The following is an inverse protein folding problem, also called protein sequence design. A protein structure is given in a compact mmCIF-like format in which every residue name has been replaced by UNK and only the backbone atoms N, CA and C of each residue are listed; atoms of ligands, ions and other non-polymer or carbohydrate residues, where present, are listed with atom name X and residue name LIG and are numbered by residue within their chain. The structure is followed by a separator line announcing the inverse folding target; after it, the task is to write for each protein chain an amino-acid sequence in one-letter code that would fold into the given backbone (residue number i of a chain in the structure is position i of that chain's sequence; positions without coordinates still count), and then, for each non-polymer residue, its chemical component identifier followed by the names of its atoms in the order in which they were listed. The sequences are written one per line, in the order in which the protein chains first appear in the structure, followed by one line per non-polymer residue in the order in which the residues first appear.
data_IF_997835564746
#
_entry.id   IF_997835564746
#
_cell.length_a   1.000
_cell.length_b   1.000
_cell.length_c   1.000
_cell.angle_alpha   90.00
_cell.angle_beta   90.00
_cell.angle_gamma   90.00
#
_symmetry.space_group_name_H-M   'P 1'
#
loop_
_entity.id
_entity.type
_entity.pdbx_description
1 polymer ?
#
# COMPACT_ATOMS: atom_id res chain seq x y z
N UNK A 1 25.11 -28.14 -0.96
CA UNK A 1 24.27 -28.32 -1.19
C UNK A 1 23.80 -27.35 -0.45
N UNK A 2 23.25 -26.09 -1.15
CA UNK A 2 22.44 -25.10 -0.21
C UNK A 2 20.82 -25.85 -0.80
N UNK A 3 19.74 -26.52 0.40
CA UNK A 3 18.52 -26.46 0.56
C UNK A 3 18.09 -25.59 -0.12
N UNK A 4 17.60 -25.23 -1.18
CA UNK A 4 16.62 -24.40 -1.49
C UNK A 4 15.12 -24.31 -0.49
N UNK A 5 14.40 -23.19 0.13
CA UNK A 5 13.63 -23.44 0.97
C UNK A 5 12.47 -23.35 0.18
N UNK A 6 11.34 -24.26 0.33
CA UNK A 6 10.74 -24.44 -0.40
C UNK A 6 9.90 -23.51 -0.83
N UNK A 7 9.44 -22.88 -2.08
CA UNK A 7 9.29 -21.72 -2.60
C UNK A 7 7.21 -21.69 -2.38
N UNK A 8 7.30 -20.60 -1.15
CA UNK A 8 6.08 -20.62 -0.37
C UNK A 8 4.70 -20.69 -1.82
N UNK A 9 4.09 -21.39 -1.98
CA UNK A 9 2.97 -21.60 -2.82
C UNK A 9 2.33 -20.58 -2.06
N UNK A 10 1.72 -18.70 -3.40
CA UNK A 10 0.74 -18.01 -2.67
C UNK A 10 -0.77 -18.76 -1.68
N UNK A 11 -1.14 -18.05 -0.94
CA UNK A 11 -2.18 -18.30 -0.45
C UNK A 11 -3.29 -18.23 -1.64
N UNK A 12 -3.72 -19.26 -2.62
CA UNK A 12 -4.81 -18.94 -3.57
C UNK A 12 -5.96 -18.67 -2.84
N UNK A 13 -6.80 -19.14 -2.00
CA UNK A 13 -8.10 -18.92 -0.94
C UNK A 13 -7.93 -17.55 -0.40
N UNK A 14 -6.73 -16.77 0.06
CA UNK A 14 -6.56 -15.48 0.43
C UNK A 14 -6.88 -14.44 -0.61
N UNK A 15 -6.40 -14.89 -2.04
CA UNK A 15 -6.46 -13.83 -2.68
C UNK A 15 -7.66 -14.28 -3.67
N UNK A 16 -8.20 -14.97 -3.59
CA UNK A 16 -9.53 -15.46 -4.49
C UNK A 16 -10.71 -14.90 -3.38
N UNK A 17 -10.85 -15.16 -2.46
CA UNK A 17 -11.87 -13.89 -1.24
C UNK A 17 -11.84 -12.80 -1.38
N UNK A 18 -10.59 -12.43 -1.88
CA UNK A 18 -10.86 -10.93 -2.21
C UNK A 18 -10.86 -9.74 -0.85
N UNK A 19 -11.25 -10.05 0.39
CA UNK A 19 -11.09 -9.59 1.61
C UNK A 19 -10.08 -8.58 2.33
N UNK A 20 -10.59 -7.86 3.31
CA UNK A 20 -9.65 -7.70 4.39
C UNK A 20 -9.63 -8.40 5.29
N UNK A 21 -8.37 -8.64 5.87
CA UNK A 21 -7.90 -9.07 6.72
C UNK A 21 -7.90 -8.45 8.14
N UNK A 22 -9.36 -9.01 8.52
CA UNK A 22 -9.79 -8.26 9.84
C UNK A 22 -9.67 -8.45 11.68
N UNK A 23 -9.39 -9.84 11.67
CA UNK A 23 -9.23 -10.62 12.51
C UNK A 23 -8.27 -9.90 13.81
N UNK A 24 -6.75 -9.85 13.26
CA UNK A 24 -5.98 -8.91 14.65
C UNK A 24 -6.18 -7.47 14.35
N UNK A 25 -6.41 -6.64 13.33
CA UNK A 25 -7.24 -5.53 13.74
C UNK A 25 -8.55 -5.52 15.12
N UNK A 26 -9.72 -6.57 14.80
CA UNK A 26 -10.20 -6.64 15.73
C UNK A 26 -9.79 -6.78 16.63
N UNK A 27 -9.34 -7.72 16.79
CA UNK A 27 -8.34 -8.03 18.38
C UNK A 27 -7.61 -6.99 19.01
N UNK A 28 -6.94 -5.89 18.03
CA UNK A 28 -6.08 -4.73 18.62
C UNK A 28 -7.17 -3.90 19.22
N UNK A 29 -8.45 -3.57 18.20
CA UNK A 29 -9.20 -2.84 18.75
C UNK A 29 -10.26 -3.32 19.97
N UNK A 30 -10.31 -4.06 20.20
CA UNK A 30 -11.22 -4.43 21.15
C UNK A 30 -10.13 -4.67 22.59
N UNK A 31 -8.97 -4.29 22.36
CA UNK A 31 -8.13 -3.84 23.57
C UNK A 31 -7.57 -2.72 23.66
N UNK A 32 -8.21 -2.06 22.77
CA UNK A 32 -8.08 -0.67 22.95
C UNK A 32 -8.69 0.31 23.06
N UNK A 33 -8.75 1.72 23.98
CA UNK A 33 -9.74 2.15 24.55
C UNK A 33 -9.09 3.95 23.41
N UNK A 34 -10.51 4.57 23.60
CA UNK A 34 -10.16 6.52 23.02
C UNK A 34 -10.32 6.10 21.55
N UNK A 35 -9.81 6.83 20.80
CA UNK A 35 -9.47 7.24 19.34
C UNK A 35 -9.05 6.18 18.61
N UNK A 36 -9.38 5.57 18.00
CA UNK A 36 -8.69 4.62 17.10
C UNK A 36 -8.72 4.63 15.57
N UNK A 37 -8.07 4.27 14.70
CA UNK A 37 -7.41 4.35 13.29
C UNK A 37 -7.29 3.18 12.40
N UNK A 38 -7.51 2.94 11.18
CA UNK A 38 -6.98 2.43 10.19
C UNK A 38 -6.26 2.82 9.34
N UNK A 39 -5.17 2.86 8.83
CA UNK A 39 -4.40 3.50 7.67
C UNK A 39 -4.42 2.16 6.58
N UNK A 40 -4.92 2.90 5.04
CA UNK A 40 -4.89 2.41 3.43
C UNK A 40 -4.09 3.51 2.79
N UNK A 41 -3.14 2.69 1.98
CA UNK A 41 -2.46 2.71 1.36
C UNK A 41 -2.67 2.07 -0.10
N UNK A 42 -3.24 2.68 -1.36
CA UNK A 42 -3.32 2.11 -3.00
C UNK A 42 -2.18 2.25 -3.35
N UNK A 43 -1.88 1.36 -4.39
CA UNK A 43 -0.84 2.05 -5.79
C UNK A 43 -0.68 0.98 -6.54
N UNK A 44 0.22 0.80 -7.45
CA UNK A 44 0.45 -0.08 -8.47
C UNK A 44 1.63 -1.22 -7.53
N UNK A 45 2.21 -0.31 -6.45
CA UNK A 45 3.26 -1.74 -6.09
C UNK A 45 3.62 -2.96 -6.68
N UNK A 46 4.84 -2.10 -7.66
CA UNK A 46 4.83 -2.65 -9.17
C UNK A 46 6.44 -2.88 -8.91
N UNK A 47 7.24 -3.32 -8.12
CA UNK A 47 6.64 -4.26 -6.88
C UNK A 47 6.54 -3.24 -5.88
N UNK A 48 6.20 -3.85 -4.87
CA UNK A 48 6.55 -3.28 -3.33
C UNK A 48 8.55 -2.55 -3.50
N UNK A 49 8.60 -1.57 -2.30
CA UNK A 49 9.67 -1.50 -2.06
C UNK A 49 9.57 -0.41 -0.47
N UNK A 50 10.58 -0.38 0.47
CA UNK A 50 10.79 -0.31 1.75
C UNK A 50 10.41 0.90 1.90
N UNK A 51 10.04 1.83 0.92
CA UNK A 51 9.14 3.12 1.16
C UNK A 51 7.62 3.23 1.26
N UNK A 52 7.67 2.46 0.94
CA UNK A 52 5.82 1.94 1.26
C UNK A 52 5.62 1.54 2.59
N UNK A 53 6.53 0.61 3.26
CA UNK A 53 6.32 0.36 4.75
C UNK A 53 6.55 1.74 5.41
N UNK A 54 7.94 2.61 5.24
CA UNK A 54 8.50 3.45 6.01
C UNK A 54 7.05 5.00 5.46
N UNK A 55 6.57 5.28 4.54
CA UNK A 55 4.93 5.80 4.63
C UNK A 55 4.44 5.37 5.47
N UNK A 56 3.83 4.16 5.57
CA UNK A 56 2.58 3.46 6.50
C UNK A 56 3.33 3.51 7.65
N UNK A 57 4.25 3.59 8.21
CA UNK A 57 5.30 3.62 9.71
C UNK A 57 4.98 5.17 9.85
N UNK A 58 5.45 5.83 9.10
CA UNK A 58 5.53 7.62 9.26
C UNK A 58 4.37 8.43 9.53
N UNK A 59 3.10 7.60 9.08
CA UNK A 59 1.93 8.41 9.07
C UNK A 59 1.16 7.23 10.73
N UNK A 60 1.51 5.92 10.92
CA UNK A 60 1.32 5.76 12.28
C UNK A 60 1.80 6.91 13.44
N UNK A 61 2.96 6.41 13.01
CA UNK A 61 3.50 7.63 14.55
C UNK A 61 2.69 9.02 14.60
N UNK A 62 2.55 9.59 13.15
CA UNK A 62 2.18 10.83 13.16
C UNK A 62 0.75 10.61 13.93
N UNK A 63 -0.19 9.49 13.76
CA UNK A 63 -1.51 9.52 14.50
C UNK A 63 -1.45 9.38 15.53
N UNK A 64 -0.18 8.55 15.97
CA UNK A 64 -0.31 7.95 17.44
C UNK A 64 0.31 9.54 18.07
N UNK A 65 0.84 9.93 18.00
CA UNK A 65 1.62 11.08 18.40
C UNK A 65 0.20 12.67 18.50
N UNK A 66 -0.64 11.99 17.78
CA UNK A 66 -2.09 13.17 18.53
C UNK A 66 -3.53 12.33 18.61
N UNK A 67 -2.59 11.33 19.67
CA UNK A 67 -3.64 10.25 20.90
C UNK A 67 -4.84 9.68 19.74
N UNK A 68 -4.20 9.26 18.61
CA UNK A 68 -5.17 8.29 17.49
C UNK A 68 -4.73 6.97 17.39
N UNK A 69 -4.74 5.88 18.44
CA UNK A 69 -4.59 4.47 17.72
C UNK A 69 -4.55 3.69 17.00
N UNK A 70 -3.15 3.64 15.97
CA UNK A 70 -3.47 2.64 14.70
C UNK A 70 -3.51 1.44 15.32
N UNK A 71 -4.65 0.92 14.89
CA UNK A 71 -5.39 -0.69 15.22
C UNK A 71 -4.68 -1.55 13.85
N UNK A 72 -4.91 -1.26 12.82
CA UNK A 72 -4.35 -1.72 11.57
C UNK A 72 -3.84 -0.94 10.37
N UNK A 73 -2.98 -1.48 9.77
CA UNK A 73 -3.01 -0.77 8.00
C UNK A 73 -2.67 -1.49 7.09
N UNK A 74 -3.57 -1.66 5.90
CA UNK A 74 -3.35 -1.97 4.69
C UNK A 74 -2.60 -1.48 3.80
N UNK A 75 -2.10 -2.32 3.14
CA UNK A 75 -1.67 -1.77 1.31
C UNK A 75 -2.14 -2.41 0.67
N UNK A 76 -2.78 -1.90 -0.03
CA UNK A 76 -3.28 -2.35 -0.70
C UNK A 76 -2.86 -2.38 -2.50
N UNK A 77 -2.31 -3.53 -3.24
CA UNK A 77 -2.34 -3.56 -4.70
C UNK A 77 -3.51 -2.90 -5.57
N UNK A 78 -3.52 -2.09 -6.61
CA UNK A 78 -4.15 -1.47 -7.31
C UNK A 78 -4.60 -2.74 -8.08
N UNK A 79 -5.52 -2.64 -9.11
CA UNK A 79 -6.47 -3.60 -9.53
C UNK A 79 -5.75 -3.39 -11.47
N UNK A 80 -5.42 -5.03 -11.96
CA UNK A 80 -4.76 -5.08 -13.38
C UNK A 80 -5.42 -3.90 -14.48
N UNK A 81 -6.33 -4.12 -14.50
CA UNK A 81 -7.12 -3.15 -15.25
C UNK A 81 -6.79 -1.46 -14.81
N UNK A 82 -5.94 -1.24 -14.00
CA UNK A 82 -4.89 0.36 -13.56
C UNK A 82 -3.18 0.03 -14.00
N UNK A 83 -3.08 -1.07 -13.77
CA UNK A 83 -1.66 -1.34 -13.29
C UNK A 83 -1.22 -1.39 -14.84
N UNK A 84 -1.61 -2.62 -15.59
CA UNK A 84 -1.22 -2.76 -17.03
C UNK A 84 -1.27 -1.38 -18.06
N UNK A 85 -2.28 -0.57 -18.16
CA UNK A 85 -2.76 0.28 -18.83
C UNK A 85 -1.20 1.53 -18.46
N UNK A 86 -0.93 1.83 -17.47
CA UNK A 86 -0.11 2.69 -16.58
C UNK A 86 1.38 2.44 -17.02
N UNK A 87 1.06 1.17 -16.95
CA UNK A 87 2.82 0.52 -17.33
C UNK A 87 3.45 0.58 -18.99
N UNK A 88 2.08 0.17 -19.84
CA UNK A 88 2.76 0.33 -20.67
C UNK A 88 2.91 1.33 -21.50
N UNK A 89 1.79 2.47 -20.82
CA UNK A 89 2.31 3.75 -21.12
C UNK A 89 3.55 4.80 -20.75
N UNK A 90 4.06 3.89 -19.92
CA UNK A 90 5.48 3.98 -19.19
C UNK A 90 6.54 3.22 -19.86
N UNK A 91 6.45 2.49 -21.03
CA UNK A 91 7.49 1.45 -21.50
C UNK A 91 7.91 0.67 -20.62
N UNK A 92 7.00 -0.16 -19.58
CA UNK A 92 7.75 -0.67 -18.74
C UNK A 92 6.63 -2.21 -18.32
N UNK A 93 7.41 -3.12 -17.78
CA UNK A 93 6.60 -4.37 -17.07
C UNK A 93 5.40 -4.23 -15.99
N UNK A 94 4.44 -4.61 -16.12
CA UNK A 94 3.39 -4.74 -14.68
C UNK A 94 3.70 -6.22 -14.55
N UNK A 95 3.82 -5.81 -13.11
CA UNK A 95 3.41 -7.65 -12.48
C UNK A 95 2.14 -7.97 -12.81
N UNK A 96 1.69 -9.10 -12.56
CA UNK A 96 0.05 -9.23 -12.12
C UNK A 96 -0.56 -8.85 -10.95
N UNK A 97 -1.54 -8.86 -10.84
CA UNK A 97 -1.94 -8.53 -9.27
C UNK A 97 -1.95 -9.37 -8.53
N UNK A 98 -2.32 -11.06 -8.59
CA UNK A 98 -1.56 -12.24 -7.77
C UNK A 98 0.34 -11.74 -7.26
N UNK A 99 1.14 -11.43 -8.29
CA UNK A 99 2.40 -11.59 -7.40
C UNK A 99 2.50 -10.08 -7.00
N UNK A 100 2.02 -9.16 -7.08
CA UNK A 100 1.74 -7.75 -6.63
C UNK A 100 1.35 -8.37 -4.91
N UNK A 101 0.20 -8.78 -4.77
CA UNK A 101 -0.58 -8.74 -3.53
C UNK A 101 0.67 -10.26 -2.84
N UNK A 102 1.12 -10.87 -3.21
CA UNK A 102 2.34 -11.63 -2.75
C UNK A 102 2.84 -11.02 -1.98
N UNK A 103 4.00 -10.32 -2.75
CA UNK A 103 4.50 -9.50 -2.55
C UNK A 103 4.66 -8.49 -1.40
N UNK A 104 3.31 -7.81 -1.44
CA UNK A 104 2.40 -6.94 -0.18
C UNK A 104 2.89 -7.90 1.01
N UNK A 105 1.95 -9.43 0.55
CA UNK A 105 1.93 -10.10 2.02
C UNK A 105 3.03 -10.50 2.93
N UNK A 106 4.68 -11.10 1.71
CA UNK A 106 5.97 -11.06 2.38
C UNK A 106 6.51 -9.59 3.18
N UNK A 107 6.23 -8.54 2.38
CA UNK A 107 6.73 -7.20 3.40
C UNK A 107 5.90 -6.86 4.45
N UNK A 108 4.66 -7.24 4.58
CA UNK A 108 4.32 -7.34 6.03
C UNK A 108 4.18 -8.51 6.82
N UNK A 109 4.96 -9.57 6.44
CA UNK A 109 5.51 -10.65 7.51
C UNK A 109 6.20 -10.56 8.68
N UNK A 110 5.39 -10.96 9.83
CA UNK A 110 5.98 -10.48 11.40
C UNK A 110 5.65 -9.06 11.50
N UNK A 111 4.85 -8.50 11.07
CA UNK A 111 4.27 -7.07 11.28
C UNK A 111 3.09 -7.51 12.57
N UNK A 112 2.70 -6.82 13.59
CA UNK A 112 1.78 -7.13 14.26
C UNK A 112 0.46 -5.94 13.99
N UNK A 113 0.52 -5.02 12.69
CA UNK A 113 -0.46 -4.02 12.34
C UNK A 113 -0.74 -3.74 10.60
N UNK A 114 0.32 -4.16 10.40
CA UNK A 114 0.20 -4.28 8.33
C UNK A 114 -0.18 -5.03 7.78
N UNK A 115 -0.96 -5.03 7.14
CA UNK A 115 -1.69 -6.32 6.07
C UNK A 115 -1.31 -5.73 4.83
N UNK A 116 -1.45 -7.16 3.80
CA UNK A 116 -1.77 -6.90 2.29
C UNK A 116 -3.51 -6.99 2.27
N UNK A 117 -3.66 -5.64 1.48
CA UNK A 117 -5.16 -5.88 1.39
C UNK A 117 -5.96 -6.33 -0.01
N UNK A 118 -6.21 -7.11 -0.45
CA UNK A 118 -6.44 -8.51 -1.32
C UNK A 118 -7.53 -7.35 -2.40
N UNK A 119 -8.29 -7.09 -1.79
CA UNK A 119 -9.60 -6.59 -2.13
C UNK A 119 -9.58 -5.76 -3.40
N UNK A 120 -8.65 -4.70 -3.24
CA UNK A 120 -8.69 -3.66 -5.02
C UNK A 120 -8.35 -4.37 -5.84
N UNK A 121 -7.30 -5.55 -6.15
CA UNK A 121 -7.08 -6.15 -6.89
C UNK A 121 -7.75 -7.56 -7.15
N UNK A 122 -8.65 -7.33 -6.20
CA UNK A 122 -9.62 -8.83 -6.92
C UNK A 122 -9.83 -9.35 -8.41
N UNK A 123 -9.86 -10.96 -8.75
CA UNK A 123 -10.26 -10.85 -10.31
C UNK A 123 -11.87 -10.50 -10.09
N UNK A 124 -12.67 -11.02 -9.29
CA UNK A 124 -14.10 -10.47 -9.18
C UNK A 124 -14.44 -9.17 -9.60
N UNK A 125 -13.43 -7.67 -9.48
CA UNK A 125 -13.68 -6.89 -10.11
C UNK A 125 -13.38 -6.54 -11.63
N UNK A 126 -14.83 -5.76 -12.49
CA UNK A 126 -14.77 -5.58 -13.72
C UNK A 126 -14.08 -4.41 -14.44
N UNK A 127 -13.83 -4.05 -13.19
CA UNK A 127 -12.94 -2.46 -13.68
C UNK A 127 -12.20 -1.79 -12.07
N UNK A 128 -11.05 -1.35 -12.29
CA UNK A 128 -10.66 -0.94 -11.72
C UNK A 128 -11.28 -0.25 -10.24
N UNK A 129 -11.25 -0.76 -8.98
CA UNK A 129 -12.27 0.38 -8.04
C UNK A 129 -10.87 1.07 -7.64
N UNK A 130 -11.01 2.66 -8.19
CA UNK A 130 -9.87 3.61 -7.65
C UNK A 130 -9.92 4.02 -6.15
N UNK A 131 -8.70 4.21 -5.31
CA UNK A 131 -8.89 4.67 -3.36
C UNK A 131 -9.99 4.81 -3.42
N UNK A 132 -11.10 6.19 -3.74
CA UNK A 132 -11.71 6.21 -2.97
C UNK A 132 -13.23 4.86 -2.44
N UNK A 133 -13.69 3.90 -3.37
CA UNK A 133 -14.00 3.00 -3.62
C UNK A 133 -13.26 1.94 -2.50
N UNK A 134 -12.26 2.06 -2.72
CA UNK A 134 -11.14 1.00 -1.42
C UNK A 134 -11.21 1.53 -0.57
N UNK A 135 -11.85 2.85 0.40
CA UNK A 135 -11.37 3.22 1.20
C UNK A 135 -13.05 3.03 1.90
N UNK A 136 -13.87 3.07 0.85
CA UNK A 136 -15.10 3.05 1.18
C UNK A 136 -15.75 1.20 1.59
N UNK A 137 -15.17 0.63 0.99
CA UNK A 137 -15.34 -0.49 0.88
C UNK A 137 -15.08 -1.66 2.42
N UNK A 138 -13.52 -0.71 3.21
CA UNK A 138 -12.92 -0.83 3.90
C UNK A 138 -13.57 -0.47 5.37
N UNK A 139 -14.27 1.19 5.40
CA UNK A 139 -15.07 1.21 5.61
C UNK A 139 -16.16 0.77 6.28
N UNK A 140 -16.77 0.27 5.51
CA UNK A 140 -18.04 -0.48 5.34
C UNK A 140 -17.90 -1.96 6.05
N UNK A 141 -16.86 -2.39 5.67
CA UNK A 141 -16.49 -3.90 6.22
C UNK A 141 -16.10 -3.72 7.95
N UNK A 142 -15.77 -2.25 8.46
CA UNK A 142 -15.28 -1.96 9.58
C UNK A 142 -16.64 -1.52 10.22
N UNK A 143 -17.52 -0.94 9.81
CA UNK A 143 -18.83 -0.54 10.56
C UNK A 143 -19.57 -1.82 10.20
N UNK A 144 -19.50 -3.09 9.94
CA UNK A 144 -20.30 -3.98 9.95
C UNK A 144 -19.72 -4.89 11.39
N UNK A 145 -18.74 -4.55 12.33
CA UNK A 145 -17.82 -5.27 13.25
C UNK A 145 -17.73 -4.24 14.53
N UNK A 146 -18.24 -3.32 14.39
CA UNK A 146 -17.70 -2.25 15.17
C UNK A 146 -19.51 -1.43 15.52
N UNK A 147 -19.90 -1.29 16.70
CA UNK A 147 -20.80 -0.40 17.10
C UNK A 147 -20.66 0.83 16.32
N UNK A 148 -21.55 2.09 16.19
CA UNK A 148 -21.66 3.47 15.51
C UNK A 148 -20.68 4.02 17.31
N UNK A 149 -21.10 3.56 17.95
CA UNK A 149 -20.81 4.11 19.33
C UNK A 149 -19.64 3.85 20.15
N UNK A 150 -18.72 3.41 18.89
CA UNK A 150 -17.06 3.17 19.06
C UNK A 150 -16.46 2.73 17.69
N UNK A 151 -16.39 4.27 16.65
CA UNK A 151 -16.06 4.02 15.41
C UNK A 151 -14.85 4.21 15.30
N UNK A 152 -14.45 3.32 14.30
CA UNK A 152 -12.86 3.49 14.08
C UNK A 152 -12.63 4.25 12.72
N UNK A 153 -11.79 5.17 13.18
CA UNK A 153 -11.49 6.36 11.73
C UNK A 153 -10.80 5.59 10.89
N UNK A 154 -11.39 5.52 9.83
CA UNK A 154 -10.29 5.16 8.37
C UNK A 154 -9.41 6.40 7.73
N UNK A 155 -8.13 6.13 7.61
CA UNK A 155 -7.38 7.36 6.97
C UNK A 155 -6.43 6.88 5.74
N UNK A 156 -6.55 7.41 5.03
CA UNK A 156 -6.12 7.06 3.32
C UNK A 156 -4.36 7.93 3.14
N UNK A 157 -3.57 6.69 3.20
CA UNK A 157 -2.15 7.24 3.06
C UNK A 157 -1.56 7.68 1.56
N UNK A 158 -1.22 9.12 1.68
CA UNK A 158 -0.73 9.03 0.42
C UNK A 158 0.37 9.72 0.07
N UNK A 159 0.96 10.12 -1.13
CA UNK A 159 2.36 11.15 -0.83
C UNK A 159 1.87 12.56 -1.83
N UNK A 160 2.66 13.74 -1.44
CA UNK A 160 1.96 14.75 -1.92
C UNK A 160 1.75 14.71 -2.85
N UNK A 161 2.33 14.35 -4.18
CA UNK A 161 1.97 14.07 -5.41
C UNK A 161 0.46 14.07 -5.91
N UNK A 162 -0.03 12.89 -5.23
CA UNK A 162 -1.34 12.11 -5.31
C UNK A 162 -2.24 12.90 -4.21
N UNK A 163 -1.55 13.14 -3.43
CA UNK A 163 -2.69 14.74 -2.82
C UNK A 163 -3.23 15.72 -3.62
N UNK A 164 -2.37 16.57 -4.25
CA UNK A 164 -2.23 17.61 -5.22
C UNK A 164 -3.20 17.17 -6.03
N UNK A 165 -2.71 16.27 -6.94
CA UNK A 165 -3.19 15.18 -8.82
C UNK A 165 -4.60 15.17 -8.29
N UNK A 166 -5.17 14.81 -7.03
CA UNK A 166 -6.69 14.38 -6.62
C UNK A 166 -7.20 15.38 -5.86
N UNK A 167 -6.94 16.43 -5.63
CA UNK A 167 -7.54 17.75 -4.71
C UNK A 167 -7.81 17.06 -3.63
N UNK A 168 -7.01 16.51 -2.70
CA UNK A 168 -7.33 15.83 -1.73
C UNK A 168 -7.23 16.62 -0.52
N UNK A 169 -6.78 18.22 -0.43
CA UNK A 169 -7.11 19.03 0.03
C UNK A 169 -8.51 19.39 0.55
N UNK A 170 -9.49 19.01 -0.18
CA UNK A 170 -10.90 18.80 -0.22
C UNK A 170 -11.24 18.12 0.26
N UNK A 171 -10.57 17.09 1.28
CA UNK A 171 -11.05 16.13 1.99
C UNK A 171 -11.81 14.83 0.80
N UNK A 172 -11.96 13.84 1.43
CA UNK A 172 -12.52 12.48 0.68
C UNK A 172 -14.02 12.58 0.68
N UNK A 173 -14.73 12.70 -0.06
CA UNK A 173 -16.40 12.53 -0.23
C UNK A 173 -16.90 11.62 1.13
N UNK A 174 -16.21 10.19 0.92
CA UNK A 174 -16.71 9.45 2.22
C UNK A 174 -16.04 9.61 3.74
N UNK A 175 -15.67 10.96 3.82
CA UNK A 175 -15.14 10.99 5.36
C UNK A 175 -14.27 10.61 5.94
N UNK A 176 -13.30 9.67 5.08
CA UNK A 176 -12.36 9.14 5.73
C UNK A 176 -11.11 10.80 5.93
N UNK A 177 -10.37 10.56 7.00
CA UNK A 177 -9.41 11.02 6.63
C UNK A 177 -8.47 10.84 5.66
N UNK A 178 -7.00 11.86 5.99
CA UNK A 178 -5.73 11.69 4.78
C UNK A 178 -4.79 12.19 5.14
N UNK A 179 -3.92 11.11 5.89
CA UNK A 179 -2.67 11.59 5.81
C UNK A 179 -1.16 11.64 4.75
N UNK A 180 -0.87 12.52 4.95
CA UNK A 180 -0.28 13.46 3.62
C UNK A 180 1.22 13.19 3.78
N UNK A 181 1.98 12.45 2.99
CA UNK A 181 3.58 12.13 3.25
C UNK A 181 4.05 13.54 2.19
N UNK A 182 5.42 14.13 2.76
CA UNK A 182 5.59 15.16 2.12
C UNK A 182 6.79 14.21 1.14
N UNK A 183 7.31 15.08 -0.08
CA UNK A 183 8.09 14.53 -1.30
C UNK A 183 8.87 15.84 -1.33
N UNK A 184 10.06 15.56 -1.90
CA UNK A 184 10.91 16.27 -2.47
C UNK A 184 11.16 17.47 -1.29
N UNK A 185 11.09 17.16 -0.11
CA UNK A 185 11.56 18.75 0.76
C UNK A 185 10.22 19.65 1.21
N UNK A 186 9.60 19.22 0.31
CA UNK A 186 7.78 19.94 0.20
C UNK A 186 6.99 18.91 0.96
N UNK A 187 6.11 19.64 2.22
CA UNK A 187 5.04 19.17 2.53
C UNK A 187 3.59 19.61 2.16
N UNK A 188 2.58 19.20 2.37
CA UNK A 188 1.21 19.49 2.41
C UNK A 188 0.95 20.51 2.68
N UNK A 189 0.30 21.83 2.42
CA UNK A 189 -0.23 22.62 3.22
C UNK A 189 -1.86 22.28 3.58
N UNK A 190 -1.53 22.32 4.46
CA UNK A 190 -2.83 21.31 5.56
C UNK A 190 -3.71 22.87 6.33
N UNK A 191 -4.59 23.19 5.76
CA UNK A 191 -5.82 24.11 6.93
C UNK A 191 -5.53 24.33 8.40
N UNK A 192 -5.14 24.98 9.14
CA UNK A 192 -4.74 25.21 10.47
C UNK A 192 -6.10 25.24 11.01
N UNK A 193 -6.11 24.66 12.25
CA UNK A 193 -7.48 24.53 12.85
C UNK A 193 -7.87 25.31 13.07
N UNK A 194 -9.02 26.25 12.58
CA UNK A 194 -9.39 27.40 12.89
C UNK A 194 -11.03 27.91 12.19
N UNK A 195 -11.76 26.49 11.35
CA UNK A 195 -13.01 26.47 10.82
C UNK A 195 -13.90 24.97 11.14
N UNK A 196 -14.70 25.18 11.80
CA UNK A 196 -16.05 24.87 12.30
C UNK A 196 -16.43 23.91 11.26
N UNK A 197 -15.90 22.91 10.58
CA UNK A 197 -16.13 22.34 9.65
C UNK A 197 -16.15 21.20 9.56
N UNK A 198 -16.61 19.28 9.76
CA UNK A 198 -16.27 18.37 10.08
C UNK A 198 -15.14 17.44 9.20
N UNK A 199 -15.23 18.31 7.92
CA UNK A 199 -14.41 17.81 6.76
C UNK A 199 -12.87 17.78 6.61
N UNK A 200 -13.16 19.22 7.32
CA UNK A 200 -11.01 19.74 6.86
C UNK A 200 -10.44 19.09 7.86
N UNK A 201 -10.44 18.94 9.15
CA UNK A 201 -10.39 18.68 10.61
C UNK A 201 -9.53 17.41 10.35
N UNK A 202 -9.64 16.29 8.67
CA UNK A 202 -8.99 15.03 8.73
C UNK A 202 -7.71 15.08 8.17
N UNK A 203 -7.25 15.88 7.30
CA UNK A 203 -6.42 16.18 6.66
C UNK A 203 -5.18 16.87 7.59
N UNK A 204 -4.21 15.38 7.62
CA UNK A 204 -3.10 15.62 8.13
C UNK A 204 -1.58 15.47 7.73
N UNK A 205 -0.26 16.32 7.63
CA UNK A 205 0.62 16.07 6.79
C UNK A 205 1.62 15.29 7.96
N UNK A 206 1.79 14.75 7.33
CA UNK A 206 3.41 13.96 7.99
C UNK A 206 4.72 14.84 8.29
N UNK A 207 5.07 14.74 9.44
CA UNK A 207 6.64 15.78 9.71
C UNK A 207 7.63 15.23 8.83
N UNK A 208 8.40 16.04 7.75
CA UNK A 208 9.52 16.01 7.15
C UNK A 208 10.25 15.20 7.78
N UNK A 209 10.89 15.28 9.54
CA UNK A 209 11.57 14.36 10.10
C UNK A 209 11.51 12.53 9.69
N UNK A 210 9.99 12.45 10.05
CA UNK A 210 10.25 10.98 9.63
C UNK A 210 9.98 10.47 8.33
N UNK A 211 10.11 11.25 7.81
CA UNK A 211 10.72 10.98 5.98
C UNK A 211 11.99 10.87 5.57
N UNK A 212 12.59 11.48 6.55
CA UNK A 212 14.28 12.05 6.18
C UNK A 212 15.29 10.85 5.41
N UNK A 213 15.79 11.12 4.30
CA UNK A 213 16.74 10.28 4.40
C UNK A 213 16.15 8.67 3.74
N UNK A 214 14.90 8.35 4.35
CA UNK A 214 14.51 6.49 3.92
C UNK A 214 13.16 6.46 2.63
N UNK A 215 12.62 8.05 3.15
CA UNK A 215 11.70 7.40 2.06
C UNK A 215 11.77 8.43 0.58
N UNK A 216 12.99 8.94 0.78
CA UNK A 216 13.18 9.24 -0.98
C UNK A 216 13.97 8.69 -1.56
N UNK A 217 14.70 7.55 -1.48
CA UNK A 217 15.11 7.39 -2.22
C UNK A 217 14.93 5.54 -2.54
N UNK A 218 13.44 5.19 -2.24
CA UNK A 218 13.04 4.20 -2.87
C UNK A 218 12.18 4.91 -4.17
N UNK A 219 12.38 4.20 -5.14
CA UNK A 219 11.08 4.03 -6.03
C UNK A 219 10.76 2.96 -6.49
N UNK A 220 9.72 2.15 -7.25
CA UNK A 220 9.05 1.13 -8.17
C UNK A 220 9.87 1.29 -9.64
N UNK A 221 10.45 2.42 -10.13
CA UNK A 221 10.94 2.74 -11.11
C UNK A 221 12.37 1.83 -10.97
N UNK A 222 13.26 2.37 -9.89
CA UNK A 222 14.75 2.18 -9.18
C UNK A 222 14.64 0.31 -9.43
N UNK A 223 13.33 -0.14 -9.01
CA UNK A 223 13.22 -1.76 -9.00
C UNK A 223 13.44 -2.35 -10.24
N UNK A 224 12.46 -1.69 -11.21
CA UNK A 224 12.32 -2.02 -12.05
C UNK A 224 13.62 -2.09 -13.04
N UNK A 225 14.47 -0.68 -13.21
CA UNK A 225 15.73 -0.79 -13.61
C UNK A 225 16.83 -1.61 -13.49
N UNK A 226 16.95 -1.59 -11.72
CA UNK A 226 17.77 -2.79 -11.08
C UNK A 226 17.62 -4.20 -11.65
N UNK A 227 16.23 -4.44 -11.94
CA UNK A 227 15.51 -5.55 -12.44
C UNK A 227 16.11 -6.22 -13.67
N UNK A 228 15.76 -4.84 -14.35
CA UNK A 228 16.30 -4.73 -16.39
C UNK A 228 17.80 -5.23 -16.41
N UNK A 229 18.45 -4.89 -15.51
CA UNK A 229 20.02 -4.61 -15.00
C UNK A 229 20.57 -5.67 -14.92
N UNK A 230 19.59 -6.41 -14.19
CA UNK A 230 20.17 -8.38 -13.79
C UNK A 230 21.07 -8.12 -12.30
N UNK A 231 20.62 -6.17 -11.71
CA UNK A 231 21.66 -6.36 -10.48
C UNK A 231 20.92 -6.61 -9.38
N UNK A 232 21.17 -8.16 -8.78
CA UNK A 232 20.40 -8.83 -7.31
C UNK A 232 20.61 -7.72 -6.51
N UNK A 233 21.95 -7.24 -6.05
CA UNK A 233 22.27 -6.37 -5.22
C UNK A 233 20.97 -5.22 -4.76
N UNK A 234 21.26 -4.59 -5.75
CA UNK A 234 20.34 -3.10 -6.33
C UNK A 234 18.94 -3.27 -6.04
N UNK A 235 18.42 -4.54 -6.58
CA UNK A 235 16.92 -5.23 -6.15
C UNK A 235 17.19 -5.30 -4.69
N UNK A 236 17.64 -5.96 -4.13
CA UNK A 236 17.63 -6.60 -2.45
C UNK A 236 17.91 -4.82 -1.70
N UNK A 237 18.56 -4.45 -2.16
CA UNK A 237 18.32 -2.56 -1.53
C UNK A 237 17.33 -2.28 -1.41
N UNK A 238 16.36 -2.32 -2.20
CA UNK A 238 15.22 -1.06 -2.37
C UNK A 238 13.96 -2.35 -1.95
N UNK A 239 13.90 -3.81 -1.88
CA UNK A 239 12.72 -4.33 -1.28
C UNK A 239 12.63 -4.72 0.36
N UNK A 240 11.89 -4.25 0.80
CA UNK A 240 11.29 -5.03 2.34
C UNK A 240 12.32 -6.00 2.52
N UNK A 241 13.23 -6.36 3.59
CA UNK A 241 13.93 -7.24 3.51
C UNK A 241 13.25 -8.61 3.97
N UNK A 242 12.12 -8.64 4.36
CA UNK A 242 10.53 -9.65 4.25
C UNK A 242 10.31 -10.63 2.80
N UNK A 243 10.47 -9.29 1.92
CA UNK A 243 10.03 -9.69 0.36
C UNK A 243 11.43 -10.72 -0.02
N UNK A 244 11.39 -11.97 -0.71
CA UNK A 244 12.28 -13.45 -1.07
C UNK A 244 12.68 -12.75 -2.32
N UNK A 245 13.53 -11.80 -2.65
CA UNK A 245 14.40 -10.88 -3.56
C UNK A 245 14.27 -11.91 -4.94
N UNK A 246 14.49 -13.51 -4.18
CA UNK A 246 14.19 -14.85 -5.99
C UNK A 246 13.16 -14.44 -6.49
N UNK A 247 11.97 -14.54 -5.54
CA UNK A 247 10.72 -14.69 -5.91
C UNK A 247 10.45 -13.24 -7.03
N UNK A 248 10.59 -12.24 -6.75
CA UNK A 248 10.49 -11.23 -7.16
C UNK A 248 11.29 -10.75 -9.12
N UNK A 249 12.58 -11.52 -8.52
CA UNK A 249 13.09 -11.79 -10.07
C UNK A 249 12.80 -12.80 -11.08
N UNK A 250 12.09 -13.66 -10.25
CA UNK A 250 11.40 -15.19 -11.56
C UNK A 250 10.44 -14.48 -11.70
N UNK A 251 9.43 -14.02 -11.18
CA UNK A 251 8.21 -13.16 -11.34
C UNK A 251 8.65 -12.65 -12.46
N UNK A 252 9.52 -11.93 -12.75
CA UNK A 252 10.14 -10.53 -13.77
C UNK A 252 10.31 -11.32 -15.09
N UNK A 253 11.51 -12.31 -14.69
CA UNK A 253 11.94 -13.13 -15.67
C UNK A 253 11.01 -13.33 -16.29
N UNK A 254 10.18 -14.09 -15.82
CA UNK A 254 9.16 -14.43 -16.88
C UNK A 254 8.12 -13.80 -17.51
N UNK A 255 7.96 -12.31 -17.18
CA UNK A 255 7.64 -11.23 -17.87
C UNK A 255 8.36 -10.78 -19.05
N UNK A 256 9.81 -10.84 -18.95
CA UNK A 256 10.87 -10.10 -19.93
C UNK A 256 10.77 -11.57 -21.08
N UNK A 257 11.02 -12.49 -20.63
CA UNK A 257 10.84 -13.42 -21.42
C UNK A 257 9.86 -14.21 -22.81
N UNK A 258 8.64 -13.39 -22.57
CA UNK A 258 7.43 -13.81 -23.26
C UNK A 258 7.55 -13.40 -24.21
N UNK A 259 8.83 -12.53 -25.32
CA UNK A 259 9.64 -11.74 -26.33
C UNK A 259 10.41 -12.51 -27.33
N UNK A 260 10.86 -13.44 -27.17
CA UNK A 260 11.71 -14.63 -28.06
C UNK A 260 10.75 -15.57 -28.92
N UNK A 261 10.76 -14.82 -29.87
CA UNK A 261 10.80 -16.12 -31.00
C UNK A 261 11.52 -17.49 -30.74
N UNK A 262 10.74 -18.85 -31.14
CA UNK A 262 11.55 -19.57 -30.65
C UNK A 262 12.10 -19.71 -32.08
N UNK A 263 13.67 -20.03 -32.37
CA UNK A 263 14.52 -20.01 -33.40
C UNK A 263 13.93 -21.22 -34.27
N UNK A 264 13.57 -20.53 -35.43
CA UNK A 264 12.87 -21.73 -36.80
C UNK A 264 13.68 -22.60 -37.22
N UNK A 265 13.64 -24.01 -36.69
CA UNK A 265 14.29 -24.73 -36.87
C UNK A 265 14.49 -25.20 -38.58
#
# INVERSE_FOLDING_TARGET
RIFAAPVRTPNMAAWVDGGWPLDGMISRANCSDGRLAVLVTTGALNPIHAGHLNAMTAAKTTLEGMGIQVVAGYISPSHDAYVGPKCAAMGTTAFAARDRVEFVRQACEGSDWLHAGAWESSPQHRSWPDYPLVVKCLQDCIAAKFPPSRPIEVYYVCGLDHYEKCCLSRGLRNGAGVVVLPRDGKTASVPTTGSSGSSKARIIAVHPDLCSGALQQYSATKVREALREGNVDKVASYLPQQVDVGCVIDAYALLAGGGVEAPSS
#
